data_IF_744216868619
#
_entry.id   IF_744216868619
#
_cell.length_a   1.000
_cell.length_b   1.000
_cell.length_c   1.000
_cell.angle_alpha   90.00
_cell.angle_beta   90.00
_cell.angle_gamma   90.00
#
_symmetry.space_group_name_H-M   'P 1'
#
loop_
_entity.id
_entity.type
_entity.pdbx_description
1 polymer ?
#
# COMPACT_ATOMS: atom_id res chain seq x y z
N UNK A 1 2.58 3.26 -15.69
CA UNK A 1 1.82 2.71 -14.16
C UNK A 1 1.98 4.34 -13.61
N UNK A 2 1.04 4.52 -13.01
CA UNK A 2 0.91 5.77 -12.05
C UNK A 2 1.68 5.31 -10.51
N UNK A 3 2.39 6.10 -10.23
CA UNK A 3 3.06 6.12 -8.77
C UNK A 3 2.71 7.32 -8.18
N UNK A 4 2.32 7.50 -7.37
CA UNK A 4 1.42 8.69 -6.06
C UNK A 4 2.08 8.82 -4.92
N UNK A 5 3.31 9.49 -4.53
CA UNK A 5 4.01 9.27 -3.22
C UNK A 5 3.42 10.96 -2.24
N UNK A 6 2.38 10.10 -1.09
CA UNK A 6 2.01 10.60 -0.73
C UNK A 6 3.12 11.29 0.61
N UNK A 7 2.75 12.90 0.96
CA UNK A 7 3.65 13.35 2.04
C UNK A 7 4.07 14.65 1.25
N UNK A 8 4.74 15.75 2.13
CA UNK A 8 5.67 16.44 1.40
C UNK A 8 6.73 16.39 2.72
N UNK A 9 7.88 15.71 2.26
CA UNK A 9 9.01 15.85 2.80
C UNK A 9 10.18 15.77 1.76
N UNK A 10 11.27 16.43 2.11
CA UNK A 10 12.71 16.46 1.78
C UNK A 10 12.84 14.80 0.96
N UNK A 11 12.49 13.98 1.79
CA UNK A 11 12.88 12.17 1.74
C UNK A 11 11.53 12.11 0.47
N UNK A 12 10.18 12.84 0.76
CA UNK A 12 8.98 12.34 -0.64
C UNK A 12 9.81 12.84 -1.59
N UNK A 13 10.74 13.97 -1.84
CA UNK A 13 10.90 15.03 -2.73
C UNK A 13 12.33 14.39 -3.84
N UNK A 14 13.52 13.67 -2.80
CA UNK A 14 14.47 13.05 -3.25
C UNK A 14 14.23 11.72 -3.87
N UNK A 15 12.46 10.94 -3.52
CA UNK A 15 12.39 9.67 -4.09
C UNK A 15 11.65 10.15 -5.48
N UNK A 16 10.87 11.20 -5.14
CA UNK A 16 10.71 12.03 -6.52
C UNK A 16 11.25 11.66 -7.84
N UNK A 17 12.76 12.31 -7.65
CA UNK A 17 13.83 12.35 -8.38
C UNK A 17 14.59 11.19 -9.20
N UNK A 18 14.46 10.08 -7.93
CA UNK A 18 15.42 8.60 -8.03
C UNK A 18 14.18 7.76 -8.63
N UNK A 19 12.94 8.15 -8.74
CA UNK A 19 11.69 7.36 -9.68
C UNK A 19 11.60 7.91 -10.80
N UNK A 20 11.71 9.46 -11.07
CA UNK A 20 11.71 10.26 -12.36
C UNK A 20 12.83 9.59 -13.57
N UNK A 21 13.70 9.26 -12.65
CA UNK A 21 15.28 8.77 -13.50
C UNK A 21 14.76 7.14 -13.98
N UNK A 22 14.04 6.85 -13.60
CA UNK A 22 13.89 4.96 -13.78
C UNK A 22 13.49 4.82 -14.65
N UNK A 23 13.85 3.43 -15.58
CA UNK A 23 14.05 3.12 -17.16
C UNK A 23 12.51 3.08 -18.13
N UNK A 24 11.49 3.00 -17.02
CA UNK A 24 10.05 3.13 -17.21
C UNK A 24 9.43 4.34 -16.53
N UNK A 25 8.07 4.72 -17.93
CA UNK A 25 7.32 5.85 -17.69
C UNK A 25 6.09 5.60 -16.29
N UNK A 26 7.10 5.96 -15.36
CA UNK A 26 6.16 6.10 -14.05
C UNK A 26 6.00 7.51 -14.18
N UNK A 27 4.74 7.80 -14.25
CA UNK A 27 3.91 9.00 -14.18
C UNK A 27 4.18 9.41 -12.21
N UNK A 28 4.80 10.18 -11.98
CA UNK A 28 4.91 9.97 -10.08
C UNK A 28 5.03 11.56 -10.03
N UNK A 29 3.41 11.48 -8.70
CA UNK A 29 2.85 12.61 -8.44
C UNK A 29 3.09 12.63 -6.89
N UNK A 30 3.59 13.58 -6.59
CA UNK A 30 3.57 14.27 -5.16
C UNK A 30 1.94 14.69 -4.59
N UNK A 31 1.72 13.93 -3.41
CA UNK A 31 -0.31 13.91 -3.20
C UNK A 31 0.46 14.79 -1.89
N UNK A 32 0.18 16.20 -1.21
CA UNK A 32 0.51 16.33 -0.25
C UNK A 32 -0.65 15.94 1.30
N UNK A 33 -2.17 15.71 0.60
CA UNK A 33 -2.94 14.94 1.33
C UNK A 33 -3.85 13.64 1.01
N UNK A 34 -4.13 12.55 1.86
CA UNK A 34 -4.28 11.28 1.54
C UNK A 34 -5.74 11.84 0.68
N UNK A 35 -6.68 12.30 1.33
CA UNK A 35 -7.94 12.23 0.41
C UNK A 35 -7.53 12.67 -0.78
N UNK A 36 -6.46 13.29 -1.83
CA UNK A 36 -6.66 13.38 -2.75
C UNK A 36 -5.98 12.47 -3.67
N UNK A 37 -5.53 11.25 -2.97
CA UNK A 37 -5.09 10.23 -3.61
C UNK A 37 -6.54 9.31 -3.96
N UNK A 38 -7.63 9.42 -2.89
CA UNK A 38 -8.36 8.75 -4.12
C UNK A 38 -9.49 9.39 -5.08
N UNK A 39 -9.16 10.74 -4.89
CA UNK A 39 -9.51 11.48 -6.49
C UNK A 39 -8.77 11.11 -7.44
N UNK A 40 -7.67 10.25 -7.26
CA UNK A 40 -6.67 10.20 -8.32
C UNK A 40 -7.12 8.56 -8.84
N UNK A 41 -7.19 7.91 -8.42
CA UNK A 41 -7.72 6.25 -7.68
C UNK A 41 -8.81 6.19 -8.98
N UNK A 42 -9.68 6.98 -8.77
CA UNK A 42 -10.86 7.06 -9.49
C UNK A 42 -10.30 6.95 -11.44
N UNK A 43 -10.42 5.79 -12.10
CA UNK A 43 -10.26 5.20 -13.10
C UNK A 43 -9.36 4.19 -13.77
N UNK A 44 -9.01 3.54 -14.99
CA UNK A 44 -8.62 2.53 -15.02
C UNK A 44 -7.29 1.94 -14.95
N UNK A 45 -6.25 3.19 -14.59
CA UNK A 45 -5.18 2.33 -14.61
C UNK A 45 -4.33 1.99 -13.23
N UNK A 46 -3.46 0.43 -14.03
CA UNK A 46 -2.63 0.22 -13.26
C UNK A 46 -2.04 1.29 -12.07
N UNK A 47 -1.91 1.39 -10.57
CA UNK A 47 -1.72 2.29 -9.90
C UNK A 47 -0.84 1.74 -8.71
N UNK A 48 0.29 2.93 -8.22
CA UNK A 48 0.84 2.44 -6.79
C UNK A 48 0.86 3.38 -6.09
N UNK A 49 0.53 3.37 -5.34
CA UNK A 49 0.79 4.47 -3.65
C UNK A 49 2.05 4.00 -2.92
N UNK A 50 2.83 5.11 -2.90
CA UNK A 50 3.93 5.10 -1.97
C UNK A 50 3.55 6.02 -0.91
N UNK A 51 3.45 5.21 0.08
CA UNK A 51 3.05 5.89 1.34
C UNK A 51 4.56 6.35 2.46
N UNK A 52 4.92 7.83 2.81
CA UNK A 52 6.25 7.91 3.06
C UNK A 52 5.74 8.25 4.79
N UNK A 53 6.20 7.31 5.99
CA UNK A 53 5.40 7.62 7.22
C UNK A 53 6.53 8.14 8.05
N UNK A 54 7.35 8.64 7.31
CA UNK A 54 8.53 9.47 8.34
C UNK A 54 7.99 10.90 8.86
N UNK A 55 6.71 11.23 8.42
CA UNK A 55 6.38 12.65 8.85
C UNK A 55 5.07 12.50 9.37
N UNK A 56 4.27 11.26 8.86
CA UNK A 56 3.14 11.31 9.53
C UNK A 56 2.13 9.62 9.87
N UNK A 57 1.80 9.53 10.79
CA UNK A 57 1.28 7.88 11.32
C UNK A 57 -0.41 7.63 10.77
N UNK A 58 -0.88 8.89 11.14
CA UNK A 58 -2.21 9.60 10.67
C UNK A 58 -2.53 9.50 9.24
N UNK A 59 -1.27 9.56 8.07
CA UNK A 59 -1.61 9.21 6.41
C UNK A 59 -2.13 8.04 6.31
N UNK A 60 -1.30 6.98 7.20
CA UNK A 60 -2.05 5.47 7.04
C UNK A 60 -3.38 5.02 7.34
N UNK A 61 -3.54 5.63 8.05
CA UNK A 61 -5.20 5.51 8.61
C UNK A 61 -5.85 6.02 7.53
N UNK A 62 -5.52 7.44 6.97
CA UNK A 62 -6.45 8.14 6.05
C UNK A 62 -6.21 7.50 4.90
N UNK A 63 -5.15 7.05 4.10
CA UNK A 63 -4.76 6.10 2.82
C UNK A 63 -5.28 4.91 3.51
N UNK A 64 -5.32 3.91 3.94
CA UNK A 64 -6.50 2.91 4.01
C UNK A 64 -7.72 3.21 4.15
N UNK A 65 -8.56 4.36 4.32
CA UNK A 65 -9.93 4.41 4.55
C UNK A 65 -10.16 4.65 3.25
N UNK A 66 -9.25 5.51 2.62
CA UNK A 66 -9.60 5.84 0.81
C UNK A 66 -9.16 4.88 0.01
N UNK A 67 -8.63 3.75 0.09
CA UNK A 67 -8.26 2.29 -0.36
C UNK A 67 -9.55 1.54 -0.27
N UNK A 68 -10.36 1.45 1.13
CA UNK A 68 -11.24 1.02 1.10
C UNK A 68 -12.52 0.96 0.28
N UNK A 69 -12.55 2.36 0.32
CA UNK A 69 -13.34 3.30 -0.70
C UNK A 69 -13.14 2.85 -1.78
N UNK A 70 -11.87 2.12 -2.58
CA UNK A 70 -11.94 2.45 -4.39
C UNK A 70 -12.61 0.91 -5.06
N UNK A 71 -12.65 1.08 -6.37
CA UNK A 71 -13.60 0.25 -6.78
C UNK A 71 -12.09 -0.72 -7.35
N UNK A 72 -11.33 -0.40 -7.31
CA UNK A 72 -9.71 -1.19 -7.51
C UNK A 72 -8.86 -0.86 -6.49
N UNK A 73 -8.20 -2.01 -5.67
CA UNK A 73 -7.50 -2.01 -5.33
C UNK A 73 -6.00 -1.72 -5.79
N UNK A 74 -5.30 -0.37 -5.47
CA UNK A 74 -4.10 -0.20 -6.23
C UNK A 74 -3.01 -1.31 -5.06
N UNK A 75 -1.63 -1.42 -6.02
CA UNK A 75 -0.44 -1.54 -5.18
C UNK A 75 -0.03 -0.80 -4.24
N UNK A 76 -0.06 -1.24 -2.55
CA UNK A 76 0.54 0.06 -1.62
C UNK A 76 2.46 -0.33 -1.23
N UNK A 77 3.06 0.29 -1.14
CA UNK A 77 4.22 0.70 -0.95
C UNK A 77 4.49 1.56 0.26
N UNK A 78 4.60 1.12 1.39
CA UNK A 78 5.08 1.87 2.66
C UNK A 78 6.64 2.08 3.17
N UNK A 79 6.91 3.22 3.03
CA UNK A 79 8.43 3.46 3.44
C UNK A 79 8.59 3.94 4.35
N UNK A 80 9.21 3.37 5.69
CA UNK A 80 9.21 3.71 6.94
C UNK A 80 10.75 3.78 7.71
N UNK A 81 10.67 3.83 8.64
CA UNK A 81 12.30 4.30 8.75
C UNK A 81 12.55 3.65 10.66
N UNK A 82 14.10 3.16 10.96
CA UNK A 82 13.94 2.59 12.47
C UNK A 82 13.04 3.22 13.19
N UNK A 83 12.34 4.96 13.38
CA UNK A 83 11.88 5.38 14.22
C UNK A 83 10.22 5.24 14.19
N UNK A 84 9.97 4.56 13.05
CA UNK A 84 8.67 3.90 13.30
C UNK A 84 8.28 3.19 14.14
N UNK A 85 7.34 2.97 14.87
CA UNK A 85 6.83 1.98 15.79
C UNK A 85 6.60 0.83 15.23
N UNK A 86 7.20 -0.27 15.53
CA UNK A 86 6.68 -1.56 14.51
C UNK A 86 5.12 -1.71 14.86
N UNK A 87 4.32 -1.40 16.13
CA UNK A 87 3.04 -2.00 16.50
C UNK A 87 2.01 -1.24 15.57
N UNK A 88 2.55 0.39 15.26
CA UNK A 88 1.94 1.12 13.42
C UNK A 88 2.02 0.41 12.48
N UNK A 89 2.98 0.08 12.25
CA UNK A 89 3.23 -0.69 11.47
C UNK A 89 1.99 -1.93 10.96
N UNK A 90 2.24 -2.22 11.80
CA UNK A 90 1.47 -3.79 12.46
C UNK A 90 -0.21 -3.36 12.47
N UNK A 91 -0.51 -2.44 12.94
CA UNK A 91 -1.61 -2.15 12.82
C UNK A 91 -2.87 -1.69 11.52
N UNK A 92 -1.77 -1.31 10.50
CA UNK A 92 -2.03 -0.74 9.44
C UNK A 92 -1.82 -1.51 7.82
N UNK A 93 -1.52 -2.42 8.47
CA UNK A 93 -1.07 -3.82 7.16
C UNK A 93 -2.28 -4.25 6.61
N UNK A 94 -2.20 -4.28 4.91
CA UNK A 94 -3.43 -4.86 4.75
C UNK A 94 -2.70 -5.94 3.59
N UNK A 95 -3.65 -6.77 2.92
CA UNK A 95 -2.80 -7.62 1.81
C UNK A 95 -2.87 -7.20 1.11
N UNK A 96 -1.13 -7.76 0.62
CA UNK A 96 -0.91 -6.90 -0.75
C UNK A 96 0.42 -6.06 -0.40
N UNK A 97 0.20 -5.17 0.29
CA UNK A 97 1.30 -3.59 0.53
C UNK A 97 2.70 -4.39 1.28
N UNK A 98 3.33 -3.47 0.32
CA UNK A 98 4.68 -3.21 0.40
C UNK A 98 5.08 -2.93 1.81
N UNK A 99 6.69 -3.36 2.43
CA UNK A 99 7.34 -2.08 3.15
C UNK A 99 8.39 -2.09 2.81
N UNK A 100 9.20 -0.80 2.94
CA UNK A 100 10.82 -0.68 2.49
C UNK A 100 11.23 0.27 3.75
N UNK A 101 12.72 0.31 4.17
CA UNK A 101 13.07 1.01 4.53
C UNK A 101 13.72 2.41 3.91
N UNK A 102 13.99 4.00 4.73
CA UNK A 102 14.15 4.58 3.83
C UNK A 102 15.16 4.86 3.35
N UNK A 103 16.16 4.46 4.10
CA UNK A 103 17.95 3.86 3.86
C UNK A 103 17.72 3.24 2.82
N UNK A 104 17.13 2.46 2.46
CA UNK A 104 17.53 1.45 1.26
C UNK A 104 17.66 1.70 -0.32
N UNK A 105 18.49 1.19 -0.81
CA UNK A 105 18.82 1.64 -2.56
C UNK A 105 17.65 1.66 -3.05
N UNK A 106 17.81 2.92 -4.18
CA UNK A 106 16.56 2.72 -5.23
C UNK A 106 16.04 1.44 -5.48
N UNK A 107 17.20 0.54 -6.09
CA UNK A 107 16.73 -1.16 -6.51
C UNK A 107 15.97 -1.37 -5.87
N UNK A 108 15.91 -1.41 -4.66
CA UNK A 108 15.14 -2.01 -4.00
C UNK A 108 13.76 -1.51 -3.27
N UNK A 109 14.06 -0.03 -3.45
CA UNK A 109 12.22 0.31 -3.93
C UNK A 109 11.93 0.44 -5.17
N UNK A 110 12.53 0.15 -6.23
CA UNK A 110 11.82 -0.34 -7.56
C UNK A 110 11.01 -1.69 -7.51
N UNK A 111 12.21 -2.64 -6.75
CA UNK A 111 11.85 -3.78 -6.82
C UNK A 111 10.73 -4.06 -5.88
N UNK A 112 10.34 -3.41 -4.97
CA UNK A 112 9.12 -2.98 -3.72
C UNK A 112 7.45 -2.76 -4.76
N UNK A 113 8.43 -1.60 -5.86
CA UNK A 113 7.16 -0.93 -6.80
C UNK A 113 6.37 -1.59 -7.22
N UNK A 114 7.14 -2.88 -7.66
CA UNK A 114 7.14 -3.55 -8.94
C UNK A 114 6.18 -4.57 -8.38
N UNK A 115 7.26 -5.26 -7.59
CA UNK A 115 5.60 -6.13 -7.16
C UNK A 115 4.70 -5.84 -6.03
N UNK A 116 4.42 -4.52 -5.64
CA UNK A 116 3.10 -4.06 -5.16
C UNK A 116 2.03 -3.76 -6.33
N UNK A 117 2.82 -3.34 -7.62
CA UNK A 117 1.83 -3.26 -8.66
C UNK A 117 1.84 -4.60 -9.73
N UNK A 118 2.19 -5.74 -9.11
CA UNK A 118 2.07 -7.07 -9.49
C UNK A 118 1.19 -7.48 -8.44
N UNK A 119 0.23 -7.41 -7.52
CA UNK A 119 -0.10 -7.83 -6.14
C UNK A 119 0.22 -8.78 -5.45
N UNK A 120 1.77 -8.48 -5.33
CA UNK A 120 2.37 -9.23 -4.65
C UNK A 120 2.55 -8.62 -3.65
N UNK A 121 2.89 -9.01 -2.04
CA UNK A 121 3.66 -9.01 -0.90
C UNK A 121 5.26 -8.80 -1.01
N UNK A 122 5.72 -7.44 -0.57
CA UNK A 122 7.54 -7.57 -0.61
C UNK A 122 7.94 -6.79 0.88
N UNK A 123 8.98 -7.06 1.59
CA UNK A 123 9.14 -6.59 2.55
C UNK A 123 11.13 -6.71 2.19
N UNK A 124 11.27 -5.31 2.70
CA UNK A 124 13.02 -4.82 2.84
C UNK A 124 13.63 -5.94 3.86
N UNK A 125 14.40 -6.74 3.43
CA UNK A 125 15.64 -7.23 4.58
C UNK A 125 16.13 -6.44 5.20
N UNK A 126 16.22 -5.24 4.92
CA UNK A 126 17.12 -4.28 6.13
C UNK A 126 15.97 -4.15 7.63
N UNK A 127 14.38 -4.57 7.35
CA UNK A 127 13.73 -4.12 8.32
C UNK A 127 13.98 -5.05 9.75
N UNK A 128 14.88 -6.44 9.51
CA UNK A 128 15.10 -7.23 10.33
C UNK A 128 14.18 -8.68 10.29
N UNK A 129 14.65 -9.43 10.61
CA UNK A 129 13.92 -11.01 9.96
C UNK A 129 12.77 -10.97 11.19
N UNK A 130 12.38 -10.33 12.37
CA UNK A 130 11.26 -10.54 13.81
C UNK A 130 10.37 -9.38 13.07
N UNK A 131 10.56 -8.38 12.53
CA UNK A 131 9.56 -7.44 11.67
C UNK A 131 8.81 -7.77 10.32
N UNK A 132 9.84 -8.42 9.59
CA UNK A 132 9.16 -9.21 8.59
C UNK A 132 8.20 -10.32 8.73
N UNK A 133 8.69 -11.54 9.60
CA UNK A 133 7.49 -12.40 9.96
C UNK A 133 6.42 -12.01 10.78
N UNK A 134 6.31 -10.72 11.82
CA UNK A 134 5.07 -10.05 12.44
C UNK A 134 4.24 -9.58 11.03
N UNK A 135 4.66 -9.04 10.35
CA UNK A 135 4.53 -8.59 9.09
C UNK A 135 3.65 -9.26 8.21
N UNK A 136 4.23 -10.61 8.07
CA UNK A 136 3.80 -11.64 7.14
C UNK A 136 2.54 -12.09 7.51
N UNK A 137 2.70 -12.81 9.00
CA UNK A 137 1.69 -13.42 10.01
C UNK A 137 0.52 -12.52 9.65
N UNK A 138 0.90 -10.91 9.94
CA UNK A 138 -0.63 -10.30 9.95
C UNK A 138 -1.38 -10.59 8.04
N UNK A 139 -0.69 -10.31 7.23
CA UNK A 139 -0.96 -10.53 5.68
C UNK A 139 -2.01 -11.75 6.15
N UNK A 140 -1.08 -12.93 6.29
CA UNK A 140 -1.39 -13.80 6.03
C UNK A 140 -3.33 -14.57 7.05
N UNK A 141 -3.22 -13.25 8.21
CA UNK A 141 -4.30 -13.48 9.14
C UNK A 141 -5.58 -12.81 8.30
N UNK A 142 -5.09 -11.80 7.59
CA UNK A 142 -6.30 -10.98 7.01
C UNK A 142 -6.70 -12.02 5.71
N UNK A 143 -5.59 -12.60 4.99
CA UNK A 143 -5.94 -13.20 4.02
C UNK A 143 -7.16 -14.41 3.90
N UNK A 144 -6.79 -15.10 5.24
CA UNK A 144 -7.69 -15.98 5.86
C UNK A 144 -8.97 -15.51 6.31
N UNK A 145 -9.02 -14.34 7.06
CA UNK A 145 -10.47 -13.17 7.85
C UNK A 145 -11.31 -12.89 6.61
N UNK A 146 -10.62 -12.62 5.36
CA UNK A 146 -11.48 -12.88 4.30
C UNK A 146 -11.68 -14.10 3.45
N UNK A 147 -13.15 -14.82 3.63
CA UNK A 147 -13.28 -15.74 3.50
C UNK A 147 -14.46 -15.45 2.10
N UNK A 148 -14.01 -15.93 0.64
CA UNK A 148 -14.42 -15.87 -0.23
C UNK A 148 -15.65 -15.46 -0.19
N UNK A 149 -16.41 -14.84 -0.75
CA UNK A 149 -17.71 -14.77 -1.13
C UNK A 149 -18.55 -15.66 -2.26
N UNK A 150 -17.43 -16.29 -2.97
CA UNK A 150 -17.77 -17.35 -3.76
C UNK A 150 -18.21 -18.73 -3.59
N UNK A 151 -17.67 -19.09 -1.92
CA UNK A 151 -18.47 -20.44 -1.49
C UNK A 151 -19.51 -20.37 -0.87
N UNK A 152 -21.06 -20.35 -1.73
CA UNK A 152 -22.10 -20.50 -1.46
C UNK A 152 -21.97 -21.81 -0.97
N UNK A 153 -22.62 -22.41 0.08
CA UNK A 153 -22.66 -23.66 0.57
C UNK A 153 -24.11 -24.10 -0.49
N UNK A 154 -24.39 -24.99 -1.00
CA UNK A 154 -25.93 -24.85 -2.03
C UNK A 154 -26.86 -25.54 -0.98
N UNK A 155 -27.79 -24.55 -1.12
CA UNK A 155 -29.04 -25.03 -0.59
C UNK A 155 -29.47 -23.26 0.55
N UNK A 156 -28.94 -22.09 0.48
CA UNK A 156 -29.62 -20.96 1.64
C UNK A 156 -30.19 -20.25 0.72
N UNK A 157 -31.79 -20.04 0.57
CA UNK A 157 -32.38 -19.25 0.24
C UNK A 157 -32.05 -17.52 0.21
N UNK A 158 -32.17 -16.97 -1.81
CA UNK A 158 -31.98 -15.61 -1.26
C UNK A 158 -32.69 -15.10 -0.76
N UNK A 159 -32.38 -13.80 0.58
CA UNK A 159 -33.00 -12.85 0.63
C UNK A 159 -33.22 -11.79 -0.08
N UNK A 160 -34.43 -11.18 -0.63
CA UNK A 160 -34.66 -10.27 -1.79
C UNK A 160 -34.96 -9.62 -0.46
N UNK A 161 -33.62 -8.33 -0.97
CA UNK A 161 -33.91 -6.83 -0.46
C UNK A 161 -34.97 -6.81 -0.74
N UNK A 162 -36.01 -6.08 -0.53
CA UNK A 162 -37.12 -5.16 -0.93
C UNK A 162 -36.74 -4.06 -0.15
N UNK A 163 -36.61 -3.08 -1.40
CA UNK A 163 -36.38 -1.58 -1.28
C UNK A 163 -38.10 -1.52 -1.50
N UNK A 164 -38.56 -0.76 -0.15
CA UNK A 164 -40.21 0.28 -0.44
C UNK A 164 -39.43 1.70 -0.27
#
# INVERSE_FOLDING_TARGET
MQVYVVGESLASRGMLLLLGTAPYSLSVRQVPEPDEVARHLAGPERRVVVICLSAHPEALAAVAQCLEAAAEQPGVLVITSAQTPAATLLAYVRPGWGFVHCGSSVEVLQRGIEAVAAGRWFADPVMGDALIAALAQRQHEHARASPNPGHRAPGMPRRRCAIN
#
